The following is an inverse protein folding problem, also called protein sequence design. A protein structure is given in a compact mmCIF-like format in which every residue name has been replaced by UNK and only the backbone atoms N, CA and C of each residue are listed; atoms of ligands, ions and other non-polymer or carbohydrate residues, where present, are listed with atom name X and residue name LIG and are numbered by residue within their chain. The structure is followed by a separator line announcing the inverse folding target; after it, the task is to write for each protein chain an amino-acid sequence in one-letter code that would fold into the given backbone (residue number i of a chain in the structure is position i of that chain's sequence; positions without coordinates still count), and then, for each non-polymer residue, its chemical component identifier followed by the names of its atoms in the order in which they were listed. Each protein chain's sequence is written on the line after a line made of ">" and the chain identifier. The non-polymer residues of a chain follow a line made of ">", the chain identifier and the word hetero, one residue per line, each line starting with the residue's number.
data_IF_709191549798
#
_entry.id   IF_709191549798
#
_cell.length_a   1.000
_cell.length_b   1.000
_cell.length_c   1.000
_cell.angle_alpha   90.00
_cell.angle_beta   90.00
_cell.angle_gamma   90.00
#
_symmetry.space_group_name_H-M   'P 1'
#
loop_
_entity.id
_entity.type
_entity.pdbx_description
1 polymer ?
#
# COMPACT_ATOMS: atom_id res chain seq x y z
N UNK A 1 -38.36 9.67 70.48
CA UNK A 1 -38.51 11.74 71.20
C UNK A 1 -37.47 12.15 69.87
N UNK A 2 -38.27 13.04 69.25
CA UNK A 2 -39.92 13.56 69.04
C UNK A 2 -39.68 13.83 67.59
N UNK A 3 -41.58 13.51 67.63
CA UNK A 3 -42.20 14.76 66.56
C UNK A 3 -42.07 14.04 64.91
N UNK A 4 -43.38 13.31 64.51
CA UNK A 4 -44.27 13.98 64.30
C UNK A 4 -44.95 14.57 63.10
N UNK A 5 -45.56 14.07 62.16
CA UNK A 5 -46.81 14.63 61.37
C UNK A 5 -46.46 14.99 59.61
N UNK A 6 -46.87 14.28 58.69
CA UNK A 6 -47.38 15.04 57.77
C UNK A 6 -48.54 16.36 57.54
N UNK A 7 -48.43 16.94 56.70
CA UNK A 7 -49.72 17.25 55.63
C UNK A 7 -49.45 18.46 55.03
N UNK A 8 -49.94 18.98 53.99
CA UNK A 8 -50.50 19.77 52.90
C UNK A 8 -49.79 19.89 51.55
N UNK A 9 -50.24 19.31 50.46
CA UNK A 9 -50.31 20.55 49.27
C UNK A 9 -51.75 21.26 49.30
N UNK A 10 -52.00 22.68 48.59
CA UNK A 10 -51.36 22.00 47.20
C UNK A 10 -51.00 23.45 46.54
N UNK A 11 -50.46 23.76 45.41
CA UNK A 11 -50.77 24.86 44.81
C UNK A 11 -50.46 24.98 43.28
N UNK A 12 -50.99 25.43 42.04
CA UNK A 12 -51.72 25.59 40.92
C UNK A 12 -50.14 26.45 40.16
N UNK A 13 -49.84 26.15 39.06
CA UNK A 13 -49.85 26.48 37.86
C UNK A 13 -48.53 26.90 37.57
N UNK A 14 -47.89 26.54 36.34
CA UNK A 14 -47.64 26.94 34.93
C UNK A 14 -47.50 26.48 33.94
N UNK A 15 -48.03 26.83 32.99
CA UNK A 15 -47.75 26.04 31.66
C UNK A 15 -46.11 26.02 30.92
N UNK A 16 -45.52 25.17 30.93
CA UNK A 16 -44.08 25.16 29.98
C UNK A 16 -44.50 24.25 29.08
N UNK A 17 -44.02 24.90 27.82
CA UNK A 17 -44.71 23.69 26.00
C UNK A 17 -43.79 23.02 26.59
N UNK A 18 -44.18 21.70 25.62
CA UNK A 18 -44.04 20.74 24.98
C UNK A 18 -42.45 21.14 23.72
N UNK A 19 -41.25 20.71 24.17
CA UNK A 19 -40.44 20.81 23.16
C UNK A 19 -40.34 19.22 22.54
N UNK A 20 -41.03 18.91 21.66
CA UNK A 20 -40.60 17.51 20.81
C UNK A 20 -38.97 17.85 20.03
N UNK A 21 -37.98 17.39 20.75
CA UNK A 21 -36.84 16.78 20.63
C UNK A 21 -36.92 16.07 19.69
N UNK A 22 -36.75 16.04 18.26
CA UNK A 22 -36.89 15.25 17.10
C UNK A 22 -35.28 14.86 17.70
N UNK A 23 -35.05 13.86 17.84
CA UNK A 23 -33.60 13.08 17.64
C UNK A 23 -33.26 12.81 15.96
N UNK A 24 -32.60 13.88 15.40
CA UNK A 24 -32.32 13.36 13.99
C UNK A 24 -31.10 12.46 14.43
N UNK A 25 -31.42 11.23 13.87
CA UNK A 25 -29.93 10.05 13.76
C UNK A 25 -28.96 10.55 12.43
N UNK A 26 -28.01 11.11 13.39
CA UNK A 26 -26.95 11.25 12.12
C UNK A 26 -26.69 9.77 11.72
N UNK A 27 -26.89 9.24 10.17
CA UNK A 27 -26.30 8.90 9.49
C UNK A 27 -24.82 9.29 9.42
N UNK A 28 -23.76 8.44 10.64
CA UNK A 28 -22.24 8.42 10.50
C UNK A 28 -22.22 7.80 8.94
N UNK A 29 -22.22 7.89 7.76
CA UNK A 29 -21.81 7.33 6.59
C UNK A 29 -20.06 7.70 6.93
N UNK A 30 -19.37 6.36 7.24
CA UNK A 30 -18.09 6.02 7.42
C UNK A 30 -17.72 6.58 5.61
N UNK A 31 -16.81 7.74 6.03
CA UNK A 31 -16.30 8.51 4.63
C UNK A 31 -14.82 7.34 4.72
N UNK A 32 -14.99 6.54 3.66
CA UNK A 32 -13.90 5.97 2.93
C UNK A 32 -12.54 7.38 2.68
N UNK A 33 -11.45 7.40 3.54
CA UNK A 33 -10.42 7.70 3.12
C UNK A 33 -9.74 8.25 2.16
N UNK A 34 -10.50 7.74 1.00
CA UNK A 34 -9.93 8.63 -0.20
C UNK A 34 -9.63 9.55 -0.67
N UNK A 35 -8.73 10.45 -0.29
CA UNK A 35 -8.50 11.63 -0.43
C UNK A 35 -8.17 11.85 -1.63
N UNK A 36 -8.24 12.71 -2.32
CA UNK A 36 -8.39 13.39 -3.70
C UNK A 36 -7.14 12.80 -4.32
N UNK A 37 -6.91 12.18 -5.91
CA UNK A 37 -5.62 11.92 -6.28
C UNK A 37 -4.37 13.05 -6.29
N UNK A 38 -3.65 12.49 -5.17
CA UNK A 38 -2.94 13.78 -4.91
C UNK A 38 -1.89 13.92 -6.04
N UNK A 39 -1.65 12.59 -6.68
CA UNK A 39 -0.69 12.43 -7.63
C UNK A 39 -1.23 12.24 -9.01
N UNK A 40 -2.72 13.08 -10.00
CA UNK A 40 -3.09 12.68 -10.99
C UNK A 40 -1.55 13.10 -12.14
N UNK A 41 -2.15 12.50 -13.04
CA UNK A 41 -1.25 12.64 -14.22
C UNK A 41 -1.37 14.27 -14.86
N UNK A 42 -1.07 14.67 -15.67
CA UNK A 42 -1.33 16.03 -16.04
C UNK A 42 -1.27 15.61 -17.27
N UNK A 43 -2.70 16.21 -18.35
CA UNK A 43 -3.14 15.54 -19.53
C UNK A 43 -2.24 15.71 -20.20
N UNK A 44 -0.83 16.77 -20.45
CA UNK A 44 0.29 16.81 -21.30
C UNK A 44 1.12 15.64 -21.13
N UNK A 45 0.78 14.94 -19.91
CA UNK A 45 2.26 13.84 -19.73
C UNK A 45 0.95 12.54 -20.55
N UNK A 46 -0.01 12.64 -20.34
CA UNK A 46 -0.63 11.53 -20.78
C UNK A 46 -0.60 11.61 -22.58
N UNK A 47 -0.84 12.62 -22.93
CA UNK A 47 -0.55 12.96 -24.34
C UNK A 47 0.32 12.74 -25.00
N UNK A 48 2.02 12.76 -24.12
CA UNK A 48 3.02 12.77 -24.63
C UNK A 48 3.51 11.08 -24.38
N UNK A 49 2.69 10.19 -23.67
CA UNK A 49 3.02 9.01 -23.22
C UNK A 49 1.97 8.20 -24.60
N UNK A 50 0.84 9.12 -24.90
CA UNK A 50 0.07 8.36 -26.15
C UNK A 50 0.88 8.02 -27.40
N UNK A 51 1.51 9.77 -27.76
CA UNK A 51 2.41 10.21 -28.65
C UNK A 51 3.31 9.14 -28.82
N UNK A 52 3.85 9.12 -28.05
CA UNK A 52 5.02 7.79 -27.80
C UNK A 52 4.80 6.35 -27.70
N UNK A 53 3.43 6.36 -28.32
CA UNK A 53 3.28 4.76 -28.52
C UNK A 53 3.31 3.93 -27.03
N UNK A 54 3.25 4.28 -25.59
CA UNK A 54 3.15 3.48 -24.79
C UNK A 54 1.72 3.43 -24.20
N UNK A 55 1.04 4.37 -24.40
CA UNK A 55 -0.39 4.50 -24.22
C UNK A 55 -1.24 4.62 -25.67
N UNK A 56 -2.85 3.58 -25.08
CA UNK A 56 -3.26 3.61 -26.70
C UNK A 56 -3.73 5.30 -26.76
N UNK A 57 -3.89 5.44 -28.23
CA UNK A 57 -4.13 6.88 -28.59
C UNK A 57 -5.50 7.11 -28.74
N UNK A 58 -6.07 7.99 -28.67
CA UNK A 58 -7.56 8.64 -28.30
C UNK A 58 -8.19 9.08 -27.56
N UNK A 59 -9.10 9.91 -27.95
CA UNK A 59 -10.01 11.03 -26.38
C UNK A 59 -10.15 10.12 -25.73
N UNK A 60 -9.48 10.00 -24.48
CA UNK A 60 -10.29 9.57 -23.03
C UNK A 60 -9.35 7.93 -23.13
N UNK A 61 -8.55 7.63 -23.02
CA UNK A 61 -7.58 6.24 -22.57
C UNK A 61 -8.36 5.87 -21.02
N UNK A 62 -8.56 5.45 -21.08
CA UNK A 62 -9.20 4.45 -19.69
C UNK A 62 -8.38 4.03 -18.76
N UNK A 63 -7.99 4.55 -17.86
CA UNK A 63 -7.26 4.45 -16.70
C UNK A 63 -7.58 3.71 -15.17
N UNK A 64 -6.86 2.55 -15.02
CA UNK A 64 -7.28 1.54 -14.33
C UNK A 64 -6.58 2.43 -12.71
N UNK A 65 -5.43 2.80 -12.68
CA UNK A 65 -4.98 4.22 -11.83
C UNK A 65 -3.68 4.73 -12.37
N UNK A 66 -3.13 5.60 -11.84
CA UNK A 66 -2.05 6.02 -11.87
C UNK A 66 -1.70 7.10 -10.99
N UNK A 67 -0.10 7.62 -11.17
CA UNK A 67 0.63 8.59 -10.30
C UNK A 67 1.64 9.23 -10.92
N UNK A 68 1.55 10.35 -10.55
CA UNK A 68 2.25 11.36 -11.45
C UNK A 68 2.88 12.63 -10.34
N UNK A 69 4.33 12.65 -10.79
CA UNK A 69 4.96 14.01 -9.70
C UNK A 69 6.10 14.34 -9.98
N UNK A 70 6.55 15.69 -9.87
CA UNK A 70 8.00 16.06 -10.56
C UNK A 70 8.88 14.72 -9.31
N UNK A 71 9.80 15.12 -9.61
CA UNK A 71 10.85 13.99 -8.86
C UNK A 71 11.62 15.03 -8.04
N UNK A 72 11.53 14.69 -6.87
CA UNK A 72 12.04 15.77 -5.77
C UNK A 72 13.86 15.50 -5.87
N UNK A 73 14.37 14.91 -6.53
CA UNK A 73 16.04 14.48 -6.41
C UNK A 73 16.57 15.50 -8.19
N UNK A 74 15.20 15.48 -9.11
CA UNK A 74 15.80 16.60 -9.96
C UNK A 74 14.24 16.72 -10.86
N UNK A 75 14.05 18.38 -10.25
CA UNK A 75 12.64 19.14 -10.69
C UNK A 75 12.75 19.29 -12.32
N UNK A 76 13.89 19.25 -12.52
CA UNK A 76 13.32 18.87 -14.32
C UNK A 76 12.76 17.59 -14.69
N UNK A 77 12.57 16.49 -14.23
CA UNK A 77 12.05 15.75 -14.57
C UNK A 77 10.73 15.35 -13.79
N UNK A 78 9.64 14.55 -14.36
CA UNK A 78 8.59 14.30 -13.66
C UNK A 78 8.29 12.35 -14.04
N UNK A 79 8.19 12.23 -12.91
CA UNK A 79 7.71 10.50 -12.64
C UNK A 79 6.31 10.31 -12.99
N UNK A 80 5.95 9.57 -13.76
CA UNK A 80 5.19 9.10 -14.27
C UNK A 80 4.81 7.50 -13.89
N UNK A 81 3.90 6.45 -13.35
CA UNK A 81 3.20 5.21 -13.22
C UNK A 81 1.65 5.22 -13.73
N UNK A 82 1.53 4.82 -15.04
CA UNK A 82 0.13 4.51 -15.35
C UNK A 82 -0.30 3.06 -16.06
N UNK A 83 -1.55 2.86 -15.26
CA UNK A 83 -2.23 1.52 -15.69
C UNK A 83 -3.10 1.98 -16.25
N UNK A 84 -3.41 0.60 -17.65
CA UNK A 84 -4.61 0.83 -18.50
C UNK A 84 -4.79 -0.60 -18.55
N UNK A 85 -6.00 -0.92 -18.70
CA UNK A 85 -6.73 -1.96 -19.39
C UNK A 85 -6.55 -2.41 -20.91
N UNK A 86 -5.87 -3.79 -20.96
CA UNK A 86 -6.24 -3.82 -22.90
C UNK A 86 -7.44 -4.07 -23.22
N UNK A 87 -7.36 -4.14 -24.49
CA UNK A 87 -8.63 -4.06 -25.64
C UNK A 87 -9.09 -5.36 -25.10
N UNK A 88 -11.09 -5.06 -24.64
CA UNK A 88 -11.55 -6.44 -24.47
C UNK A 88 -11.87 -6.76 -23.08
N UNK A 89 -10.68 -6.07 -22.23
CA UNK A 89 -10.71 -6.52 -20.88
C UNK A 89 -11.41 -5.43 -19.94
N UNK A 90 -12.55 -5.35 -20.15
CA UNK A 90 -13.46 -4.26 -19.19
C UNK A 90 -13.81 -4.89 -17.68
N UNK A 91 -13.96 -6.15 -17.53
CA UNK A 91 -14.06 -6.43 -16.41
C UNK A 91 -13.82 -6.73 -14.79
N UNK A 92 -13.83 -5.49 -14.29
CA UNK A 92 -12.89 -5.20 -13.17
C UNK A 92 -12.64 -6.57 -12.26
N UNK A 93 -11.70 -6.76 -12.05
CA UNK A 93 -11.20 -7.57 -11.21
C UNK A 93 -10.46 -9.23 -11.85
N UNK A 94 -10.48 -9.36 -13.33
CA UNK A 94 -10.59 -10.00 -14.47
C UNK A 94 -9.81 -9.28 -15.25
N UNK A 95 -9.27 -8.16 -15.23
CA UNK A 95 -8.26 -7.38 -16.30
C UNK A 95 -7.59 -7.83 -16.84
N UNK A 96 -6.89 -7.85 -17.62
CA UNK A 96 -5.52 -7.86 -18.38
C UNK A 96 -4.92 -6.31 -18.58
N UNK A 97 -3.98 -6.05 -17.57
CA UNK A 97 -3.90 -4.45 -17.42
C UNK A 97 -2.14 -4.14 -18.21
N UNK A 98 -1.98 -2.97 -18.61
CA UNK A 98 -0.64 -2.89 -18.76
C UNK A 98 0.27 -1.84 -18.26
N UNK A 99 0.85 -1.64 -17.36
CA UNK A 99 1.47 -0.47 -16.35
C UNK A 99 2.68 0.16 -17.20
N UNK A 100 2.60 1.32 -17.10
CA UNK A 100 3.40 2.10 -17.55
C UNK A 100 3.83 2.29 -16.68
N UNK A 101 5.85 2.92 -16.61
CA UNK A 101 6.25 3.64 -15.80
C UNK A 101 7.61 4.21 -16.51
N UNK A 102 7.42 5.74 -16.28
CA UNK A 102 8.11 6.72 -17.28
C UNK A 102 8.85 7.44 -16.83
N UNK A 103 9.75 8.05 -17.41
CA UNK A 103 10.63 9.53 -16.60
C UNK A 103 10.76 10.68 -17.95
N UNK A 104 9.66 11.76 -17.69
CA UNK A 104 9.33 12.81 -18.66
C UNK A 104 10.29 13.95 -18.11
N UNK A 105 10.57 14.89 -19.00
CA UNK A 105 10.76 16.37 -19.21
C UNK A 105 9.70 17.04 -18.48
N UNK A 106 9.83 17.90 -16.88
CA UNK A 106 8.36 18.48 -16.40
C UNK A 106 8.24 19.65 -17.10
N UNK A 107 9.06 20.29 -17.51
CA UNK A 107 8.44 21.32 -19.50
C UNK A 107 7.67 20.92 -20.00
N UNK A 108 8.54 20.19 -20.82
CA UNK A 108 8.01 19.83 -22.47
C UNK A 108 7.42 18.25 -22.23
N UNK A 109 7.55 17.79 -21.38
CA UNK A 109 6.94 16.05 -21.30
C UNK A 109 7.18 15.06 -22.02
N UNK A 110 9.05 15.89 -22.64
CA UNK A 110 9.34 14.50 -23.35
C UNK A 110 9.49 13.56 -22.29
N UNK A 111 9.11 11.95 -23.47
CA UNK A 111 9.48 10.72 -22.63
C UNK A 111 10.92 10.55 -22.43
N UNK A 112 11.80 10.68 -21.32
CA UNK A 112 13.03 10.39 -21.87
C UNK A 112 13.55 8.42 -21.28
N UNK A 113 12.75 7.80 -20.42
CA UNK A 113 12.72 6.50 -20.58
C UNK A 113 11.16 6.03 -19.97
N UNK A 114 11.33 4.60 -20.35
CA UNK A 114 10.18 3.81 -19.77
C UNK A 114 10.39 2.49 -19.82
N UNK A 115 9.22 1.87 -18.72
CA UNK A 115 9.15 0.11 -18.67
C UNK A 115 7.58 -0.09 -18.49
N UNK A 116 7.79 -1.15 -19.03
CA UNK A 116 6.58 -1.68 -19.24
C UNK A 116 6.35 -3.10 -18.60
N UNK A 117 5.22 -3.32 -17.84
CA UNK A 117 4.34 -4.38 -17.17
C UNK A 117 3.07 -4.48 -17.46
N UNK A 118 2.94 -5.98 -17.82
CA UNK A 118 1.49 -6.40 -17.68
C UNK A 118 1.17 -6.51 -16.27
N UNK A 119 0.17 -6.65 -15.96
CA UNK A 119 -0.75 -6.88 -14.72
C UNK A 119 -1.65 -7.76 -14.60
N UNK A 120 -2.27 -8.60 -14.35
CA UNK A 120 -3.50 -9.65 -14.95
C UNK A 120 -4.18 -9.94 -13.41
N UNK A 121 -5.83 -9.18 -13.54
CA UNK A 121 -6.60 -9.18 -12.15
C UNK A 121 -7.07 -10.52 -11.75
N UNK A 122 -6.94 -11.08 -10.61
CA UNK A 122 -8.11 -12.22 -10.36
C UNK A 122 -8.28 -11.86 -9.11
N UNK A 123 -8.61 -13.39 -8.58
CA UNK A 123 -9.30 -13.02 -6.69
C UNK A 123 -7.82 -12.67 -5.98
N UNK A 124 -6.73 -12.72 -6.49
CA UNK A 124 -5.78 -12.40 -5.82
C UNK A 124 -5.41 -11.06 -5.79
N UNK A 125 -5.33 -10.31 -6.99
CA UNK A 125 -4.66 -9.05 -7.52
C UNK A 125 -5.85 -8.45 -8.13
N UNK A 126 -6.19 -6.84 -7.68
CA UNK A 126 -6.87 -6.11 -8.11
C UNK A 126 -6.98 -5.01 -7.85
N UNK A 127 -6.85 -3.78 -9.05
CA UNK A 127 -5.83 -2.71 -9.02
C UNK A 127 -7.32 -1.49 -9.17
N UNK A 128 -7.69 -0.63 -8.44
CA UNK A 128 -8.11 0.51 -7.89
C UNK A 128 -7.96 1.75 -8.44
N UNK A 129 -8.67 2.50 -9.01
CA UNK A 129 -8.03 3.97 -8.57
C UNK A 129 -7.42 4.80 -7.67
N UNK A 130 -6.23 5.12 -7.29
CA UNK A 130 -5.38 5.50 -6.72
C UNK A 130 -4.64 4.27 -5.91
N UNK A 131 -4.84 3.12 -6.61
CA UNK A 131 -3.79 1.72 -6.68
C UNK A 131 -1.76 1.86 -6.65
N UNK A 132 -2.12 3.28 -7.62
CA UNK A 132 -0.54 3.59 -7.92
C UNK A 132 -0.29 4.87 -6.99
N UNK A 133 1.71 4.13 -6.47
CA UNK A 133 2.07 5.42 -5.96
C UNK A 133 3.69 5.42 -6.10
N UNK A 134 3.95 7.16 -6.43
CA UNK A 134 5.72 6.80 -6.81
C UNK A 134 6.39 6.91 -4.86
N UNK A 135 7.12 6.64 -4.58
CA UNK A 135 8.22 6.43 -3.90
C UNK A 135 9.51 6.59 -4.10
N UNK A 136 9.50 8.38 -3.57
CA UNK A 136 10.77 9.02 -3.84
C UNK A 136 11.76 9.36 -2.91
N UNK A 137 11.73 8.38 -1.91
CA UNK A 137 12.56 8.27 -0.87
C UNK A 137 14.45 8.56 -1.51
N UNK A 138 15.27 8.51 -0.54
CA UNK A 138 16.76 8.96 -1.25
C UNK A 138 17.37 7.45 -1.49
N UNK A 139 17.26 7.01 -2.54
CA UNK A 139 17.97 5.04 -2.79
C UNK A 139 18.90 5.49 -4.02
N UNK A 140 19.84 6.33 -3.08
CA UNK A 140 21.33 7.11 -3.98
C UNK A 140 21.69 5.40 -3.65
N UNK A 141 22.02 4.82 -5.25
CA UNK A 141 22.89 3.21 -5.25
C UNK A 141 24.23 3.62 -6.08
N UNK A 142 24.52 4.62 -6.37
CA UNK A 142 25.44 5.38 -6.58
C UNK A 142 26.09 6.73 -7.09
N UNK A 143 27.08 7.20 -7.54
CA UNK A 143 27.57 8.47 -7.69
C UNK A 143 26.51 8.95 -8.92
N UNK A 144 25.65 9.73 -9.05
CA UNK A 144 24.80 10.12 -10.42
C UNK A 144 23.59 9.22 -10.23
N UNK A 145 23.25 7.77 -9.95
CA UNK A 145 22.44 6.84 -9.93
C UNK A 145 21.62 6.97 -8.56
N UNK A 146 20.20 7.54 -9.18
CA UNK A 146 19.01 7.24 -8.09
C UNK A 146 17.95 6.84 -8.56
N UNK A 147 17.26 5.85 -7.83
CA UNK A 147 16.38 4.87 -8.44
C UNK A 147 15.31 5.69 -7.70
N UNK A 148 14.36 5.12 -8.04
CA UNK A 148 13.03 5.66 -7.81
C UNK A 148 11.76 4.38 -7.76
N UNK A 149 10.92 4.44 -6.49
CA UNK A 149 10.23 3.27 -6.38
C UNK A 149 8.83 3.71 -6.85
N UNK A 150 7.43 2.50 -7.75
CA UNK A 150 6.45 2.00 -7.74
C UNK A 150 6.01 1.02 -7.01
N UNK A 151 4.93 1.48 -6.39
CA UNK A 151 3.93 0.96 -5.46
C UNK A 151 2.82 0.48 -6.26
N UNK A 152 2.58 -0.85 -5.95
CA UNK A 152 1.05 -1.22 -6.49
C UNK A 152 0.71 -1.62 -5.96
N UNK A 153 -0.82 -1.20 -4.96
CA UNK A 153 -1.64 -1.71 -4.25
C UNK A 153 -2.34 -2.15 -5.30
N UNK A 154 -3.00 -3.86 -4.30
CA UNK A 154 -4.27 -4.76 -4.33
C UNK A 154 -5.37 -4.34 -3.56
N UNK A 155 -6.60 -4.29 -4.58
CA UNK A 155 -7.63 -4.01 -3.82
C UNK A 155 -8.20 -5.11 -3.52
N UNK A 156 -7.83 -6.72 -4.23
CA UNK A 156 -8.69 -7.95 -3.93
C UNK A 156 -9.02 -8.49 -2.45
N UNK A 157 -10.06 -8.65 -2.54
CA UNK A 157 -10.92 -9.45 -0.94
C UNK A 157 -9.68 -10.09 -0.83
N UNK A 158 -9.17 -11.00 -1.56
CA UNK A 158 -8.19 -12.25 -1.07
C UNK A 158 -9.32 -13.39 -0.57
N UNK A 159 -8.34 -14.68 -0.47
CA UNK A 159 -9.39 -15.46 -0.30
C UNK A 159 -10.02 -15.57 1.41
N UNK A 160 -11.16 -16.14 1.78
CA UNK A 160 -11.97 -15.51 2.52
C UNK A 160 -10.73 -16.76 3.63
N UNK A 161 -10.36 -17.30 4.10
CA UNK A 161 -9.29 -17.83 5.13
C UNK A 161 -8.20 -18.35 4.83
N UNK A 162 -6.84 -17.22 4.47
CA UNK A 162 -5.73 -17.04 4.01
C UNK A 162 -4.75 -17.40 5.54
N UNK A 163 -3.87 -18.25 4.57
CA UNK A 163 -2.72 -18.15 5.86
C UNK A 163 -1.84 -17.55 5.45
N UNK A 164 -2.00 -16.41 4.49
CA UNK A 164 -0.98 -15.06 4.43
C UNK A 164 -1.35 -14.38 3.45
N UNK A 165 -1.10 -13.18 3.53
CA UNK A 165 -1.48 -11.96 2.24
C UNK A 165 -0.09 -11.02 2.01
N UNK A 166 0.24 -10.90 0.96
CA UNK A 166 0.75 -10.01 0.78
C UNK A 166 0.40 -8.56 -0.18
N UNK A 167 1.00 -7.53 0.34
CA UNK A 167 0.36 -5.94 -0.63
C UNK A 167 1.42 -5.33 -0.13
N UNK A 168 1.08 -3.73 -1.29
CA UNK A 168 1.75 -2.93 -1.79
C UNK A 168 3.54 -3.41 -2.25
N UNK A 169 3.39 -3.95 -3.56
CA UNK A 169 4.50 -4.16 -4.29
C UNK A 169 4.92 -3.13 -4.67
N UNK A 170 6.08 -2.97 -4.21
CA UNK A 170 7.15 -1.82 -4.70
C UNK A 170 8.06 -2.44 -5.38
N UNK A 171 8.59 -1.88 -7.07
CA UNK A 171 9.54 -2.19 -7.67
C UNK A 171 10.75 -0.27 -7.55
N UNK A 172 11.66 -1.13 -7.26
CA UNK A 172 12.71 -0.21 -7.81
C UNK A 172 13.36 0.25 -9.19
N UNK A 173 12.98 1.06 -9.61
CA UNK A 173 13.81 1.30 -11.45
C UNK A 173 14.72 2.35 -10.86
N UNK A 174 15.80 2.08 -11.81
CA UNK A 174 16.73 2.88 -12.38
C UNK A 174 17.02 3.27 -13.61
N UNK A 175 17.07 4.30 -14.26
CA UNK A 175 17.62 4.89 -15.59
C UNK A 175 18.37 4.18 -16.13
N UNK A 176 18.55 3.65 -17.21
CA UNK A 176 19.28 3.19 -17.99
C UNK A 176 19.44 3.61 -19.34
N UNK A 177 19.56 4.72 -19.64
CA UNK A 177 19.50 5.59 -21.46
C UNK A 177 18.06 6.20 -21.77
N UNK A 178 17.43 5.45 -22.53
CA UNK A 178 15.93 5.18 -22.61
C UNK A 178 15.21 4.23 -21.91
N UNK A 179 15.52 3.75 -21.33
CA UNK A 179 15.05 2.44 -20.62
C UNK A 179 15.10 2.52 -19.29
N UNK A 180 14.19 2.79 -18.39
CA UNK A 180 14.26 1.86 -16.96
C UNK A 180 13.92 0.66 -17.06
N UNK A 181 15.06 0.20 -15.85
CA UNK A 181 15.19 -0.87 -15.19
C UNK A 181 15.22 -1.11 -13.96
N UNK A 182 14.48 -2.62 -13.88
CA UNK A 182 13.68 -2.60 -12.29
C UNK A 182 14.87 -3.45 -11.82
N UNK A 183 15.55 -2.89 -10.74
CA UNK A 183 16.37 -3.35 -9.91
C UNK A 183 16.40 -4.31 -8.49
N UNK A 184 14.98 -4.18 -8.29
CA UNK A 184 14.50 -4.59 -7.05
C UNK A 184 12.83 -4.51 -6.97
N UNK A 185 12.57 -5.46 -6.23
CA UNK A 185 11.04 -5.95 -6.00
C UNK A 185 10.35 -6.43 -4.78
N UNK A 186 9.75 -6.13 -4.17
CA UNK A 186 9.18 -7.20 -3.01
C UNK A 186 7.74 -6.10 -2.70
N UNK A 187 7.07 -7.14 -1.91
CA UNK A 187 5.70 -6.93 -0.82
C UNK A 187 6.45 -5.80 0.01
N UNK A 188 5.74 -4.68 0.37
CA UNK A 188 5.98 -3.86 1.80
C UNK A 188 5.02 -3.99 2.48
N UNK A 189 3.79 -4.82 2.51
CA UNK A 189 3.10 -5.47 3.45
C UNK A 189 2.90 -6.83 3.64
N UNK A 190 3.13 -7.29 4.66
CA UNK A 190 2.47 -8.91 4.72
C UNK A 190 1.90 -9.38 6.20
N UNK A 191 0.81 -10.03 6.13
CA UNK A 191 0.38 -10.98 6.61
C UNK A 191 0.35 -12.56 7.14
N UNK A 192 0.89 -13.23 8.09
CA UNK A 192 0.56 -14.39 7.69
C UNK A 192 -0.09 -14.65 9.17
N UNK A 193 -0.77 -16.09 9.16
CA UNK A 193 -1.33 -16.59 9.99
C UNK A 193 0.10 -17.79 10.73
N UNK A 194 0.15 -17.63 12.09
CA UNK A 194 1.65 -18.29 12.74
C UNK A 194 0.76 -19.79 13.31
N UNK A 195 -0.17 -19.65 14.47
CA UNK A 195 -0.56 -20.38 14.69
C UNK A 195 -2.76 -20.22 14.85
N UNK A 196 -3.42 -21.35 15.18
CA UNK A 196 -4.75 -21.86 15.21
C UNK A 196 -5.06 -22.13 13.73
N UNK A 197 -6.46 -22.26 13.80
CA UNK A 197 -6.82 -23.11 12.63
C UNK A 197 -7.57 -21.91 11.40
N UNK A 198 -7.28 -22.04 10.08
CA UNK A 198 -8.27 -21.08 9.22
C UNK A 198 -9.42 -21.26 9.48
N UNK A 199 -9.97 -20.32 8.96
CA UNK A 199 -11.81 -20.32 8.67
C UNK A 199 -12.12 -20.60 10.49
N UNK A 200 -11.66 -20.36 11.66
CA UNK A 200 -11.68 -20.65 12.81
C UNK A 200 -12.55 -19.25 13.40
N UNK A 201 -13.28 -18.47 13.03
CA UNK A 201 -13.81 -17.10 13.45
C UNK A 201 -14.65 -17.38 14.59
N UNK A 202 -14.69 -18.46 14.90
CA UNK A 202 -15.44 -18.46 16.23
C UNK A 202 -14.85 -17.71 17.92
N UNK A 203 -16.13 -17.25 18.52
CA UNK A 203 -15.30 -16.65 19.84
C UNK A 203 -14.42 -17.08 21.14
N UNK A 204 -13.32 -16.96 21.26
CA UNK A 204 -12.62 -17.87 21.73
C UNK A 204 -11.67 -18.79 21.51
N UNK A 205 -11.71 -18.79 20.13
CA UNK A 205 -10.38 -19.24 19.45
C UNK A 205 -9.03 -19.13 19.73
N UNK A 206 -8.08 -19.43 19.96
CA UNK A 206 -6.81 -19.20 19.71
C UNK A 206 -6.62 -19.04 18.71
N UNK A 207 -5.76 -17.80 17.91
CA UNK A 207 -5.28 -17.59 16.71
C UNK A 207 -4.19 -16.84 17.31
N UNK A 208 -3.03 -17.21 16.28
CA UNK A 208 -1.35 -16.08 16.65
C UNK A 208 -1.71 -15.27 14.57
N UNK A 209 -1.10 -14.44 14.72
CA UNK A 209 -1.04 -13.55 13.84
C UNK A 209 0.25 -12.72 13.46
N UNK A 210 1.31 -12.88 12.38
CA UNK A 210 1.80 -11.56 12.27
C UNK A 210 1.75 -10.58 11.39
N UNK A 211 1.87 -9.10 11.06
CA UNK A 211 2.12 -8.38 10.70
C UNK A 211 3.83 -7.63 10.41
N UNK A 212 3.92 -7.53 9.48
CA UNK A 212 5.30 -7.03 8.90
C UNK A 212 4.91 -5.62 7.77
N UNK A 213 5.60 -4.40 8.29
CA UNK A 213 5.07 -3.68 7.42
C UNK A 213 7.35 -3.15 6.61
N UNK A 214 7.67 -3.39 6.05
CA UNK A 214 8.91 -3.05 5.17
C UNK A 214 9.06 -2.15 4.94
N UNK A 215 10.77 -1.82 5.26
CA UNK A 215 11.21 -0.26 4.99
C UNK A 215 12.29 -0.86 4.53
N UNK A 216 12.69 0.17 2.90
CA UNK A 216 14.14 0.16 2.57
C UNK A 216 15.11 1.58 3.23
N UNK A 217 16.47 0.97 3.10
CA UNK A 217 17.12 1.44 3.04
C UNK A 217 18.58 1.62 2.38
N UNK A 218 19.40 2.54 2.77
CA UNK A 218 20.57 2.56 1.89
C UNK A 218 21.95 2.24 2.71
N UNK A 219 22.88 1.39 2.11
CA UNK A 219 23.80 0.65 3.12
C UNK A 219 25.30 1.71 2.60
N UNK A 220 26.51 1.39 3.60
CA UNK A 220 27.57 2.14 2.90
C UNK A 220 28.22 0.84 2.56
N UNK A 221 27.80 0.25 2.12
CA UNK A 221 28.96 -0.88 1.23
C UNK A 221 27.77 -1.54 0.10
N UNK A 222 28.92 -1.62 -1.25
CA UNK A 222 28.70 -1.37 -2.25
C UNK A 222 29.26 -2.63 -2.99
N UNK A 223 28.87 -3.18 -3.94
CA UNK A 223 28.47 -4.67 -5.19
C UNK A 223 28.19 -4.17 -6.06
N UNK A 224 28.91 -4.70 -6.91
CA UNK A 224 28.79 -4.73 -8.61
C UNK A 224 28.22 -3.03 -8.78
N UNK A 225 28.74 -1.98 -8.23
CA UNK A 225 28.54 -0.70 -8.62
C UNK A 225 27.60 -0.10 -7.77
N UNK A 226 26.57 -0.73 -7.26
CA UNK A 226 25.21 0.04 -6.37
C UNK A 226 25.51 -0.68 -5.02
N UNK A 227 25.46 0.29 -4.00
CA UNK A 227 25.04 0.42 -2.53
C UNK A 227 23.99 -0.89 -2.50
N UNK A 228 24.64 -1.95 -1.46
CA UNK A 228 23.26 -2.52 -0.46
C UNK A 228 22.54 -2.01 -0.29
N UNK A 229 21.20 -3.07 -0.29
CA UNK A 229 19.89 -2.52 0.32
C UNK A 229 19.56 -3.34 2.03
N UNK A 230 19.44 -2.17 2.78
CA UNK A 230 18.85 -2.92 4.19
C UNK A 230 17.24 -3.03 3.72
N UNK A 231 16.42 -4.17 3.80
CA UNK A 231 15.27 -4.40 4.31
C UNK A 231 15.04 -4.54 5.49
N UNK A 232 14.31 -3.84 6.32
CA UNK A 232 13.79 -3.49 7.88
C UNK A 232 12.48 -4.16 8.02
N UNK A 233 12.56 -5.46 8.78
CA UNK A 233 10.88 -5.58 8.47
C UNK A 233 10.08 -5.08 10.19
N UNK A 234 9.21 -4.13 10.90
CA UNK A 234 8.42 -4.04 11.69
C UNK A 234 7.59 -4.76 12.13
N UNK A 235 7.84 -5.89 12.62
CA UNK A 235 6.40 -7.30 12.92
C UNK A 235 5.85 -6.84 13.92
N UNK A 236 4.49 -7.18 14.24
CA UNK A 236 4.07 -6.74 15.32
C UNK A 236 3.07 -8.43 15.36
N UNK A 237 3.32 -8.97 16.31
CA UNK A 237 2.25 -10.40 16.62
C UNK A 237 0.98 -9.91 17.33
N UNK A 238 0.24 -10.90 16.73
CA UNK A 238 -1.14 -10.74 17.33
C UNK A 238 -2.02 -11.72 18.00
N UNK A 239 -2.64 -12.63 19.35
CA UNK A 239 -2.77 -13.51 19.84
C UNK A 239 -4.48 -12.93 19.96
N UNK A 240 -5.14 -13.90 20.15
CA UNK A 240 -6.40 -13.90 20.58
C UNK A 240 -6.37 -14.28 22.06
N UNK A 241 -6.74 -13.65 23.31
CA UNK A 241 -6.79 -14.45 24.77
C UNK A 241 -7.94 -14.88 24.85
N UNK A 242 -7.66 -16.45 24.97
CA UNK A 242 -8.95 -17.41 24.88
C UNK A 242 -9.68 -16.98 26.06
N UNK A 243 -11.21 -17.44 25.91
CA UNK A 243 -12.36 -16.87 26.29
C UNK A 243 -12.90 -15.33 26.44
N UNK A 244 -12.23 -14.63 25.89
CA UNK A 244 -11.95 -13.39 25.67
C UNK A 244 -12.32 -12.77 24.71
N UNK A 245 -12.75 -11.41 24.53
CA UNK A 245 -12.35 -10.64 23.20
C UNK A 245 -11.67 -9.45 22.60
N UNK A 246 -10.21 -9.83 23.80
CA UNK A 246 -9.00 -9.34 24.59
C UNK A 246 -8.21 -9.69 23.30
N UNK A 247 -7.40 -9.16 22.50
CA UNK A 247 -6.21 -9.08 21.31
C UNK A 247 -4.99 -8.48 22.44
N UNK A 248 -3.83 -9.51 22.62
CA UNK A 248 -2.77 -9.25 23.28
C UNK A 248 -1.48 -9.32 21.83
N UNK A 249 -0.38 -8.01 22.24
CA UNK A 249 0.06 -7.43 20.83
C UNK A 249 1.69 -7.35 21.34
N UNK A 250 3.09 -8.19 20.74
CA UNK A 250 4.15 -8.17 21.14
C UNK A 250 4.85 -7.14 19.43
N UNK A 251 6.16 -6.85 19.90
CA UNK A 251 6.82 -5.98 18.23
C UNK A 251 7.60 -6.51 18.26
N UNK A 252 8.35 -6.72 17.38
CA UNK A 252 10.14 -7.18 16.99
C UNK A 252 10.56 -6.70 15.55
N UNK A 253 11.57 -6.39 15.10
CA UNK A 253 12.21 -5.98 14.27
C UNK A 253 13.20 -7.13 13.48
N UNK A 254 13.44 -7.26 12.29
CA UNK A 254 14.09 -8.14 11.36
C UNK A 254 15.20 -7.48 10.23
N UNK A 255 16.02 -7.62 10.19
CA UNK A 255 16.49 -6.84 9.18
C UNK A 255 17.58 -8.16 7.96
N UNK A 256 17.48 -7.77 6.84
CA UNK A 256 18.17 -8.17 5.71
C UNK A 256 19.25 -7.71 4.60
N UNK A 257 20.54 -7.60 4.72
CA UNK A 257 21.14 -6.27 3.26
C UNK A 257 21.27 -7.44 2.23
N UNK A 258 20.90 -6.70 1.16
CA UNK A 258 20.53 -7.32 -0.19
C UNK A 258 21.86 -6.85 -0.83
N UNK A 259 22.67 -7.66 -1.19
CA UNK A 259 23.31 -7.66 -2.67
C UNK A 259 23.18 -7.24 -4.21
N UNK A 260 23.97 -6.38 -4.93
CA UNK A 260 23.39 -6.11 -5.95
C UNK A 260 24.66 -6.92 -7.04
N UNK A 261 24.10 -7.81 -8.16
CA UNK A 261 24.67 -9.16 -8.58
C UNK A 261 25.22 -8.32 -9.74
N UNK A 262 25.10 -7.14 -10.05
CA UNK A 262 25.53 -6.84 -11.56
C UNK A 262 24.18 -6.27 -12.35
N UNK A 263 22.50 -6.93 -11.81
CA UNK A 263 21.84 -7.22 -12.58
C UNK A 263 20.58 -6.62 -11.56
N UNK A 264 20.50 -7.09 -10.54
CA UNK A 264 19.74 -7.30 -9.73
C UNK A 264 20.15 -7.37 -8.19
N UNK A 265 19.31 -6.94 -7.24
CA UNK A 265 19.21 -6.92 -5.95
C UNK A 265 19.12 -8.42 -5.82
N UNK A 266 20.05 -9.43 -5.08
CA UNK A 266 19.56 -10.39 -4.47
C UNK A 266 18.42 -10.86 -3.15
N UNK A 267 17.23 -11.39 -3.75
CA UNK A 267 16.80 -11.74 -3.01
C UNK A 267 16.37 -12.73 -2.12
N UNK A 268 16.65 -13.73 -2.40
CA UNK A 268 17.08 -14.68 -1.61
C UNK A 268 17.24 -14.50 -0.01
N UNK A 269 17.40 -13.87 0.53
CA UNK A 269 17.59 -13.46 1.96
C UNK A 269 16.14 -12.83 2.13
N UNK A 270 15.41 -12.44 1.52
CA UNK A 270 13.90 -11.83 1.48
C UNK A 270 13.14 -13.54 1.69
N UNK A 271 12.88 -14.36 0.95
CA UNK A 271 12.30 -15.54 0.58
C UNK A 271 11.99 -16.18 2.50
N UNK A 272 11.11 -17.34 1.95
CA UNK A 272 10.19 -17.39 3.40
C UNK A 272 9.72 -16.59 4.28
N UNK A 273 9.71 -15.13 3.67
CA UNK A 273 9.64 -14.46 5.01
C UNK A 273 10.35 -14.79 6.08
N UNK A 274 11.86 -14.07 5.75
CA UNK A 274 12.91 -14.04 7.01
C UNK A 274 12.84 -13.55 8.04
N UNK A 275 11.62 -13.02 8.82
CA UNK A 275 11.34 -12.99 9.98
C UNK A 275 10.19 -13.64 10.43
N UNK A 276 9.71 -14.38 9.84
CA UNK A 276 9.00 -15.58 10.39
C UNK A 276 9.23 -16.92 11.22
N UNK A 277 10.35 -17.23 10.68
CA UNK A 277 10.98 -17.64 12.03
C UNK A 277 11.51 -17.01 13.33
N UNK A 278 10.96 -17.48 14.10
CA UNK A 278 11.78 -16.99 15.70
C UNK A 278 12.99 -17.99 15.59
N UNK A 279 14.48 -17.74 15.79
CA UNK A 279 15.00 -18.72 16.05
C UNK A 279 14.63 -19.53 17.42
N UNK A 280 14.55 -20.53 17.79
CA UNK A 280 14.31 -20.76 19.72
C UNK A 280 15.51 -20.29 20.27
N UNK A 281 14.69 -19.66 21.27
CA UNK A 281 15.35 -19.02 22.44
C UNK A 281 16.21 -20.29 22.80
N UNK A 282 17.41 -20.67 22.70
CA UNK A 282 18.09 -21.40 23.65
C UNK A 282 17.90 -21.22 25.13
N UNK A 283 17.19 -22.13 25.61
CA UNK A 283 16.97 -21.97 27.33
C UNK A 283 17.77 -23.15 27.79
#
# INVERSE_FOLDING_TARGET
>A
MAIVRAIATPSRWRRGGGALVLLAAANAAAASDWAPLRDACARQTLHALSEAGVLPAGEGVSLAAQACRAWPYDPSLTLAAVAYPLPGSDAVGERALRLIVAVLGAADAQVHAVHETSLEEDAAFALIEGGLRLDTARYDLAEGVRAFGVVVRSSAPGPSCPDARANDELTLYVRDGAALRPVFSSNLVLWARVEGEPCSWSRGQYVVTDNAKLTIAIENTAHHGFADLRVQADVTRSHTVVGSDREDTSRRRASRVLRYDGTRYDQTALENGFFWAQEPSDE
#
